data_IF_238940814577
#
_entry.id   IF_238940814577
#
_cell.length_a   1.000
_cell.length_b   1.000
_cell.length_c   1.000
_cell.angle_alpha   90.00
_cell.angle_beta   90.00
_cell.angle_gamma   90.00
#
_symmetry.space_group_name_H-M   'P 1'
#
loop_
_entity.id
_entity.type
_entity.pdbx_description
1 polymer ?
#
# COMPACT_ATOMS: atom_id res chain seq x y z
N UNK A 1 -17.79 19.89 -3.15
CA UNK A 1 -16.48 20.67 -2.18
C UNK A 1 -15.52 20.55 -3.27
N UNK A 2 -15.07 21.27 -3.85
CA UNK A 2 -13.30 21.28 -4.86
C UNK A 2 -12.45 21.51 -4.00
N UNK A 3 -11.05 20.44 -4.07
CA UNK A 3 -9.86 20.38 -3.60
C UNK A 3 -8.84 20.74 -4.70
N UNK A 4 -7.97 21.27 -4.40
CA UNK A 4 -6.72 21.16 -5.04
C UNK A 4 -5.63 20.31 -4.75
N UNK A 5 -4.99 19.78 -5.93
CA UNK A 5 -4.23 18.42 -5.97
C UNK A 5 -2.54 19.00 -6.72
N UNK A 6 -1.96 19.09 -6.39
CA UNK A 6 -0.74 19.30 -7.38
C UNK A 6 -0.07 18.13 -8.19
N UNK A 7 -0.66 16.50 -8.11
CA UNK A 7 -0.69 16.03 -9.23
C UNK A 7 -2.05 16.03 -10.07
N UNK A 8 -3.01 15.99 -9.22
CA UNK A 8 -4.86 15.32 -10.32
C UNK A 8 -5.63 16.82 -10.54
N UNK A 9 -4.57 17.97 -9.74
CA UNK A 9 -5.77 19.28 -10.11
C UNK A 9 -6.26 19.52 -9.62
N UNK A 10 -7.71 19.45 -10.02
CA UNK A 10 -9.36 19.80 -9.26
C UNK A 10 -9.40 18.52 -9.49
N UNK A 11 -9.98 18.20 -7.72
CA UNK A 11 -10.42 16.57 -7.30
C UNK A 11 -12.20 17.39 -6.49
N UNK A 12 -12.86 16.56 -7.37
CA UNK A 12 -14.50 17.21 -6.90
C UNK A 12 -14.95 16.39 -5.69
N UNK A 13 -15.31 16.01 -4.60
CA UNK A 13 -16.13 15.33 -3.70
C UNK A 13 -17.32 15.68 -3.23
N UNK A 14 -18.46 15.08 -3.20
CA UNK A 14 -20.03 15.79 -3.25
C UNK A 14 -19.91 15.89 -1.41
N UNK A 15 -21.29 16.43 -1.40
CA UNK A 15 -21.44 16.73 -0.23
C UNK A 15 -21.29 15.51 1.26
N UNK A 16 -21.64 14.35 0.59
CA UNK A 16 -21.60 13.09 1.26
C UNK A 16 -20.15 12.00 1.58
N UNK A 17 -19.65 12.66 0.50
CA UNK A 17 -17.92 12.52 0.76
C UNK A 17 -17.34 13.06 1.90
N UNK A 18 -17.32 14.93 1.27
CA UNK A 18 -17.43 15.72 2.71
C UNK A 18 -17.42 15.17 4.17
N UNK A 19 -18.62 15.02 3.99
CA UNK A 19 -18.99 14.24 5.51
C UNK A 19 -18.19 13.65 6.18
N UNK A 20 -17.47 12.50 5.35
CA UNK A 20 -16.29 12.03 5.80
C UNK A 20 -15.09 12.54 5.56
N UNK A 21 -14.77 13.06 5.08
CA UNK A 21 -13.24 14.30 5.32
C UNK A 21 -13.34 14.29 6.55
N UNK A 22 -14.73 15.23 7.11
CA UNK A 22 -14.43 16.11 7.85
C UNK A 22 -14.08 15.57 9.64
N UNK A 23 -14.71 14.18 9.42
CA UNK A 23 -14.14 12.85 10.55
C UNK A 23 -12.94 13.13 11.02
N UNK A 24 -12.97 12.97 12.78
CA UNK A 24 -11.49 13.22 12.95
C UNK A 24 -10.46 11.75 12.84
N UNK A 25 -11.37 11.04 12.42
CA UNK A 25 -10.91 9.16 12.12
C UNK A 25 -9.97 9.68 10.79
N UNK A 26 -10.83 10.49 9.67
CA UNK A 26 -10.08 11.07 8.82
C UNK A 26 -8.93 11.45 8.92
N UNK A 27 -9.07 13.18 9.11
CA UNK A 27 -8.91 13.95 9.59
C UNK A 27 -7.06 13.47 10.06
N UNK A 28 -6.83 12.68 11.15
CA UNK A 28 -5.70 11.98 11.49
C UNK A 28 -5.02 12.00 10.43
N UNK A 29 -5.40 11.21 9.02
CA UNK A 29 -4.22 11.01 8.00
C UNK A 29 -3.11 11.97 7.73
N UNK A 30 -3.77 13.53 8.25
CA UNK A 30 -2.73 14.73 7.77
C UNK A 30 -1.34 14.48 8.82
N UNK A 31 -1.31 13.96 9.40
CA UNK A 31 -0.72 13.71 10.42
C UNK A 31 0.05 12.26 10.79
N UNK A 32 0.13 11.81 8.98
CA UNK A 32 0.79 9.85 8.88
C UNK A 32 1.30 10.28 7.28
N UNK A 33 2.94 10.13 7.70
CA UNK A 33 3.54 10.67 6.49
C UNK A 33 3.29 9.26 5.57
N UNK A 34 2.88 9.27 3.90
CA UNK A 34 3.10 8.12 2.97
C UNK A 34 4.29 7.49 3.84
N UNK A 35 5.03 8.13 3.45
CA UNK A 35 6.87 7.15 3.20
C UNK A 35 7.09 7.11 4.72
N UNK A 36 7.00 7.17 5.51
CA UNK A 36 7.69 7.24 7.30
C UNK A 36 8.99 7.84 6.85
N UNK A 37 9.95 7.30 6.96
CA UNK A 37 11.19 7.94 7.60
C UNK A 37 12.14 8.66 6.03
N UNK A 38 11.40 8.28 4.50
CA UNK A 38 11.69 8.38 3.51
C UNK A 38 12.16 10.00 3.44
N UNK A 39 11.61 11.11 3.64
CA UNK A 39 12.28 12.36 4.17
C UNK A 39 13.73 12.60 4.39
N UNK A 40 14.24 11.81 5.24
CA UNK A 40 15.52 11.96 5.40
C UNK A 40 16.90 11.88 4.31
N UNK A 41 15.71 11.24 3.17
CA UNK A 41 16.80 11.22 1.81
C UNK A 41 15.97 11.71 0.50
N UNK A 42 14.81 12.23 1.12
CA UNK A 42 13.95 12.75 -0.17
C UNK A 42 13.11 13.89 0.86
N UNK A 43 14.25 14.82 0.80
CA UNK A 43 13.64 15.62 1.40
C UNK A 43 12.23 16.62 1.14
N UNK A 44 11.60 16.85 -0.19
CA UNK A 44 10.56 17.04 -0.38
C UNK A 44 9.42 15.76 -0.45
N UNK A 45 9.40 14.81 0.56
CA UNK A 45 8.75 13.23 0.88
C UNK A 45 8.17 13.94 2.26
N UNK A 46 7.37 14.83 1.91
CA UNK A 46 6.53 15.31 3.37
C UNK A 46 4.34 14.74 3.39
N UNK A 47 4.43 14.30 1.94
CA UNK A 47 3.38 13.85 1.68
C UNK A 47 2.68 13.29 3.23
N UNK A 48 1.01 13.27 2.87
CA UNK A 48 0.66 11.90 3.80
C UNK A 48 -0.56 11.37 3.43
N UNK A 49 -1.39 10.51 4.02
CA UNK A 49 -2.05 9.67 3.81
C UNK A 49 -3.18 10.35 3.49
N UNK A 50 -3.35 11.04 3.71
CA UNK A 50 -4.55 12.66 3.26
C UNK A 50 -4.89 12.70 1.87
N UNK A 51 -3.73 13.48 1.50
CA UNK A 51 -3.65 13.55 0.23
C UNK A 51 -3.30 12.07 -0.73
N UNK A 52 -2.32 11.19 -0.32
CA UNK A 52 -2.92 10.35 -1.22
C UNK A 52 -4.13 9.69 -0.93
N UNK A 53 -5.19 9.31 -0.32
CA UNK A 53 -6.20 8.74 -0.28
C UNK A 53 -7.34 9.98 -0.95
N UNK A 54 -7.35 10.91 -0.92
CA UNK A 54 -8.23 11.94 -2.17
C UNK A 54 -7.69 11.58 -3.07
N UNK A 55 -6.74 11.47 -3.50
CA UNK A 55 -5.51 11.15 -4.75
C UNK A 55 -6.10 9.76 -5.58
N UNK A 56 -6.45 9.04 -4.64
CA UNK A 56 -6.84 6.97 -4.87
C UNK A 56 -8.33 7.18 -5.53
N UNK A 57 -9.43 8.29 -4.26
CA UNK A 57 -10.78 8.07 -4.89
C UNK A 57 -10.99 8.66 -5.90
N UNK A 58 -10.29 9.75 -6.38
CA UNK A 58 -10.37 10.57 -7.63
C UNK A 58 -10.08 9.75 -8.76
N UNK A 59 -9.16 9.58 -8.55
CA UNK A 59 -8.30 7.54 -9.81
C UNK A 59 -9.67 6.83 -9.62
N UNK A 60 -10.30 6.07 -8.87
CA UNK A 60 -10.62 5.22 -8.87
C UNK A 60 -11.88 5.70 -9.21
N UNK A 61 -12.56 7.00 -9.01
CA UNK A 61 -14.01 7.46 -10.01
C UNK A 61 -13.28 7.65 -11.26
N UNK A 62 -12.38 7.95 -11.67
CA UNK A 62 -11.76 8.41 -13.50
C UNK A 62 -12.14 6.74 -13.66
N UNK A 63 -11.30 5.96 -12.97
CA UNK A 63 -11.01 4.08 -13.36
C UNK A 63 -12.79 3.45 -13.58
N UNK A 64 -13.43 4.07 -12.62
CA UNK A 64 -14.90 3.49 -12.72
C UNK A 64 -15.91 4.19 -14.02
N UNK A 65 -15.58 5.40 -14.41
CA UNK A 65 -16.65 6.06 -15.70
C UNK A 65 -15.48 5.69 -16.83
N UNK A 66 -14.53 5.54 -16.91
CA UNK A 66 -14.09 4.77 -18.01
C UNK A 66 -14.53 3.47 -18.17
N UNK A 67 -14.39 2.25 -17.59
CA UNK A 67 -14.76 1.56 -17.32
C UNK A 67 -16.21 1.20 -18.29
N UNK A 68 -17.06 1.81 -17.18
CA UNK A 68 -18.64 1.85 -17.40
C UNK A 68 -18.97 2.82 -18.53
N UNK A 69 -18.60 3.92 -19.23
CA UNK A 69 -18.58 4.61 -20.08
C UNK A 69 -20.24 4.28 -20.64
N UNK A 70 -20.50 2.98 -21.35
CA UNK A 70 -21.38 2.77 -21.91
C UNK A 70 -21.73 1.40 -21.91
N UNK A 71 -21.72 0.81 -20.39
CA UNK A 71 -22.35 -0.34 -20.01
C UNK A 71 -23.60 -0.01 -19.90
N UNK A 72 -24.45 -0.98 -20.10
CA UNK A 72 -26.33 -0.73 -20.11
C UNK A 72 -26.39 -1.30 -18.62
N UNK A 73 -26.26 -0.55 -17.72
CA UNK A 73 -26.75 -1.03 -16.54
C UNK A 73 -28.46 -1.38 -16.23
N UNK A 74 -28.87 -2.15 -15.77
CA UNK A 74 -29.98 -2.51 -16.04
C UNK A 74 -31.24 -1.76 -14.84
N UNK A 75 -30.06 -1.20 -14.19
CA UNK A 75 -31.11 -0.28 -13.12
C UNK A 75 -30.47 0.85 -12.57
N UNK A 76 -30.40 1.72 -13.44
CA UNK A 76 -29.64 3.58 -13.47
C UNK A 76 -28.79 3.53 -12.33
N UNK A 77 -29.79 3.89 -11.03
CA UNK A 77 -29.34 3.70 -10.01
C UNK A 77 -28.02 3.12 -9.32
N UNK A 78 -27.62 1.86 -9.76
CA UNK A 78 -26.56 1.29 -9.70
C UNK A 78 -25.34 1.77 -10.31
N UNK A 79 -25.45 2.34 -11.25
CA UNK A 79 -24.45 2.87 -11.67
C UNK A 79 -23.97 3.71 -10.58
N UNK A 80 -24.79 4.96 -9.80
CA UNK A 80 -24.49 6.11 -9.16
C UNK A 80 -24.09 4.99 -7.63
N UNK A 81 -24.35 4.37 -7.26
CA UNK A 81 -24.20 3.55 -6.05
C UNK A 81 -22.83 3.15 -5.98
N UNK A 82 -22.31 2.14 -7.31
CA UNK A 82 -21.33 1.73 -7.30
C UNK A 82 -20.10 2.54 -7.33
N UNK A 83 -20.46 3.86 -8.40
CA UNK A 83 -19.35 4.71 -8.59
C UNK A 83 -19.11 5.51 -6.61
N UNK A 84 -20.11 5.85 -6.10
CA UNK A 84 -19.75 6.52 -4.79
C UNK A 84 -19.22 5.05 -4.11
N UNK A 85 -19.60 3.83 -3.99
CA UNK A 85 -19.13 2.94 -3.32
C UNK A 85 -17.81 2.76 -3.54
N UNK A 86 -17.27 2.87 -5.23
CA UNK A 86 -16.02 2.62 -5.18
C UNK A 86 -14.84 3.56 -4.84
N UNK A 87 -15.46 4.93 -5.20
CA UNK A 87 -14.82 6.13 -4.39
C UNK A 87 -14.44 6.02 -3.05
N UNK A 88 -15.50 5.16 -2.27
CA UNK A 88 -15.18 5.75 -1.06
C UNK A 88 -14.50 4.53 -0.14
N UNK A 89 -14.69 3.35 -0.76
CA UNK A 89 -13.59 2.09 -0.45
C UNK A 89 -12.42 2.53 -0.77
N UNK A 90 -11.71 3.22 -2.02
CA UNK A 90 -10.85 3.58 -2.17
C UNK A 90 -10.12 4.75 -1.42
N UNK A 91 -11.22 5.47 -0.72
CA UNK A 91 -10.74 6.70 0.34
C UNK A 91 -10.01 6.19 1.25
N UNK A 92 -11.16 5.07 2.07
CA UNK A 92 -11.22 4.47 3.18
C UNK A 92 -9.93 3.27 3.26
N UNK A 93 -9.24 3.36 2.18
CA UNK A 93 -8.51 1.72 1.96
C UNK A 93 -7.21 1.93 3.04
N UNK A 94 -6.72 3.10 3.59
CA UNK A 94 -5.84 2.99 4.14
C UNK A 94 -5.97 3.74 5.35
N UNK A 95 -7.13 3.78 5.73
CA UNK A 95 -7.85 4.90 7.21
C UNK A 95 -7.08 3.66 8.34
N UNK A 96 -6.68 2.57 8.58
CA UNK A 96 -6.12 2.09 9.72
C UNK A 96 -4.26 1.80 9.89
N UNK A 97 -4.28 3.13 8.77
CA UNK A 97 -2.17 2.88 9.21
C UNK A 97 -2.13 3.64 10.32
N UNK A 98 -1.17 3.17 10.88
CA UNK A 98 -0.34 3.44 12.18
C UNK A 98 0.57 4.33 12.37
N UNK A 99 1.06 5.44 13.33
CA UNK A 99 2.30 6.29 13.20
C UNK A 99 3.51 5.79 12.13
N UNK A 100 4.16 6.30 10.94
CA UNK A 100 4.92 5.90 10.41
C UNK A 100 4.81 4.51 9.64
N UNK A 101 2.87 4.59 9.08
CA UNK A 101 2.38 3.10 8.15
C UNK A 101 3.02 1.65 8.83
N UNK A 102 3.71 0.70 8.05
CA UNK A 102 4.07 -0.46 8.60
C UNK A 102 5.11 -0.48 9.46
N UNK A 103 5.77 0.21 9.67
CA UNK A 103 7.08 0.34 10.74
C UNK A 103 6.40 -0.01 12.65
N UNK A 104 4.77 0.70 12.75
CA UNK A 104 4.29 0.24 13.88
C UNK A 104 3.25 -0.73 14.02
N UNK A 105 3.06 -1.59 13.35
CA UNK A 105 2.61 -3.15 13.03
C UNK A 105 2.58 -4.04 14.11
N UNK A 106 4.19 -3.73 14.26
CA UNK A 106 4.68 -4.94 15.16
C UNK A 106 3.97 -4.84 16.56
N UNK A 107 3.41 -3.39 17.14
CA UNK A 107 2.83 -3.01 18.84
C UNK A 107 1.83 -2.83 18.04
N UNK A 108 0.69 -3.86 17.47
CA UNK A 108 -0.70 -3.52 17.15
C UNK A 108 -1.26 -4.66 18.42
N UNK A 109 -2.10 -4.80 18.62
CA UNK A 109 -2.76 -5.44 19.57
C UNK A 109 -3.00 -6.86 18.91
N UNK A 110 -3.40 -7.87 19.76
CA UNK A 110 -3.87 -9.34 18.99
C UNK A 110 -5.36 -9.07 18.10
N UNK A 111 -5.85 -9.15 17.22
CA UNK A 111 -7.00 -9.27 16.01
C UNK A 111 -8.26 -9.26 17.33
N UNK A 112 -8.09 -10.42 18.31
CA UNK A 112 -9.50 -10.71 19.25
C UNK A 112 -9.41 -9.23 19.95
N UNK A 113 -8.89 -8.90 20.38
CA UNK A 113 -8.76 -7.37 20.86
C UNK A 113 -10.08 -6.39 20.26
N UNK A 114 -9.74 -6.25 19.03
CA UNK A 114 -10.32 -5.39 18.48
C UNK A 114 -12.27 -5.42 18.14
N UNK A 115 -12.03 -6.96 18.59
CA UNK A 115 -14.21 -7.52 19.07
C UNK A 115 -14.79 -6.74 17.50
N UNK A 116 -14.20 -7.39 16.15
CA UNK A 116 -15.20 -6.97 15.50
C UNK A 116 -15.73 -8.55 14.71
N UNK A 117 -17.06 -9.07 14.58
CA UNK A 117 -17.85 -9.86 14.24
C UNK A 117 -17.56 -11.04 13.00
N UNK A 118 -16.37 -9.69 12.27
CA UNK A 118 -16.05 -10.34 10.57
C UNK A 118 -15.18 -10.71 10.77
N UNK A 119 -14.27 -11.44 12.13
CA UNK A 119 -13.53 -12.19 12.74
C UNK A 119 -13.76 -13.16 13.54
N UNK A 120 -14.73 -13.03 14.26
CA UNK A 120 -15.29 -14.74 15.04
C UNK A 120 -15.20 -15.75 14.35
N UNK A 121 -14.67 -16.71 15.14
CA UNK A 121 -14.00 -18.00 14.98
C UNK A 121 -12.47 -17.94 13.79
N UNK A 122 -12.07 -16.93 13.43
CA UNK A 122 -10.59 -16.96 13.28
C UNK A 122 -9.44 -16.72 14.28
N UNK A 123 -8.31 -17.36 13.64
CA UNK A 123 -7.35 -17.91 14.15
C UNK A 123 -6.85 -16.89 14.96
N UNK A 124 -6.20 -16.52 16.11
CA UNK A 124 -6.03 -15.02 16.68
C UNK A 124 -4.31 -14.79 16.35
N UNK A 125 -4.16 -13.83 15.53
CA UNK A 125 -3.18 -13.10 15.25
C UNK A 125 -3.17 -11.56 15.68
N UNK A 126 -1.66 -11.22 15.58
CA UNK A 126 -1.42 -9.91 16.07
C UNK A 126 -1.96 -9.10 14.67
N UNK A 127 -2.42 -8.01 15.14
CA UNK A 127 -3.61 -7.12 14.00
C UNK A 127 -2.63 -6.57 13.06
N UNK A 128 -2.89 -6.13 11.88
CA UNK A 128 -2.55 -5.21 11.07
C UNK A 128 -3.40 -3.80 11.03
N UNK A 129 -2.65 -3.19 9.70
CA UNK A 129 -3.18 -1.70 9.25
C UNK A 129 -4.72 -2.55 8.58
N UNK A 130 -4.72 -3.07 7.85
CA UNK A 130 -6.18 -3.65 7.08
C UNK A 130 -7.56 -3.76 8.49
N UNK A 131 -7.36 -4.29 9.30
CA UNK A 131 -7.65 -5.20 9.75
C UNK A 131 -8.27 -3.61 11.04
N UNK A 132 -7.26 -2.66 11.48
CA UNK A 132 -7.78 -1.61 12.10
C UNK A 132 -8.90 -0.50 10.92
N UNK A 133 -8.46 -0.66 9.53
CA UNK A 133 -9.02 -0.03 8.34
C UNK A 133 -11.05 -0.67 8.62
N UNK A 134 -10.96 -2.16 8.45
CA UNK A 134 -12.31 -2.25 9.03
C UNK A 134 -12.74 -1.90 10.16
N UNK A 135 -11.94 -1.51 11.15
CA UNK A 135 -12.63 -1.43 12.76
C UNK A 135 -12.99 -0.30 12.23
N UNK A 136 -12.70 0.87 11.74
CA UNK A 136 -13.01 1.97 11.17
C UNK A 136 -14.09 1.81 10.58
N UNK A 137 -14.23 1.51 9.86
CA UNK A 137 -15.43 1.09 8.67
C UNK A 137 -17.04 0.55 9.85
N UNK A 138 -16.65 -0.74 10.64
CA UNK A 138 -17.72 -1.20 11.27
C UNK A 138 -18.36 -0.52 12.44
N UNK A 139 -16.98 -0.10 13.09
CA UNK A 139 -17.31 0.07 14.43
C UNK A 139 -16.68 1.92 14.79
N UNK A 140 -17.05 2.73 14.73
CA UNK A 140 -16.47 4.06 14.67
C UNK A 140 -17.98 5.14 13.84
N UNK A 141 -17.15 6.44 14.46
CA UNK A 141 -18.22 7.18 13.80
C UNK A 141 -18.25 7.22 12.48
N UNK A 142 -17.56 7.22 11.58
CA UNK A 142 -17.66 6.80 9.67
C UNK A 142 -18.67 5.43 9.76
N UNK A 143 -18.27 4.68 10.71
CA UNK A 143 -19.48 3.93 10.47
C UNK A 143 -20.89 4.78 10.13
N UNK A 144 -21.22 5.59 11.15
CA UNK A 144 -22.84 6.30 11.95
C UNK A 144 -22.77 7.13 9.95
N UNK A 145 -21.58 7.69 10.01
CA UNK A 145 -21.71 8.69 9.13
C UNK A 145 -22.41 7.85 7.51
N UNK A 146 -21.50 6.90 7.22
CA UNK A 146 -22.20 6.17 5.60
C UNK A 146 -23.33 5.89 6.05
N UNK A 147 -23.98 5.27 7.04
CA UNK A 147 -25.26 4.44 7.10
C UNK A 147 -26.20 5.70 6.97
N UNK A 148 -26.19 6.68 7.62
CA UNK A 148 -26.75 8.20 7.63
C UNK A 148 -26.91 8.48 6.11
N UNK A 149 -26.13 8.53 5.19
CA UNK A 149 -25.78 9.23 3.92
C UNK A 149 -25.64 8.79 2.78
N UNK A 150 -25.52 7.08 2.84
CA UNK A 150 -25.07 6.55 2.20
C UNK A 150 -26.41 5.58 1.39
N UNK A 151 -26.65 5.13 0.35
CA UNK A 151 -27.42 3.71 0.03
C UNK A 151 -26.94 2.44 -0.03
N UNK A 152 -25.78 2.46 0.35
CA UNK A 152 -25.17 1.36 0.82
C UNK A 152 -24.40 1.16 2.08
N UNK A 153 -24.29 -0.15 2.70
CA UNK A 153 -23.41 -0.28 4.32
C UNK A 153 -22.27 -0.19 3.98
N UNK A 154 -21.36 0.25 5.41
CA UNK A 154 -20.15 0.27 5.78
C UNK A 154 -19.62 -1.24 5.71
N UNK A 155 -20.45 -2.24 5.26
CA UNK A 155 -19.91 -3.71 5.26
C UNK A 155 -19.91 -4.03 3.67
N UNK A 156 -20.52 -3.32 2.70
CA UNK A 156 -20.23 -3.04 1.35
C UNK A 156 -18.96 -2.35 0.91
N UNK A 157 -18.68 -1.62 1.80
CA UNK A 157 -17.23 -1.06 1.39
C UNK A 157 -16.38 -1.94 1.92
N UNK A 158 -16.50 -2.70 2.97
CA UNK A 158 -15.40 -3.25 3.70
C UNK A 158 -15.43 -4.21 2.24
N UNK A 159 -16.04 -4.91 2.08
CA UNK A 159 -16.19 -6.16 0.69
C UNK A 159 -15.72 -5.57 -0.27
N UNK A 160 -15.35 -4.47 -0.35
CA UNK A 160 -13.94 -3.95 -1.84
C UNK A 160 -13.21 -3.99 -1.19
N UNK A 161 -12.85 -3.80 -0.39
CA UNK A 161 -11.37 -3.78 0.71
C UNK A 161 -10.48 -5.35 1.04
N UNK A 162 -11.53 -6.07 1.84
CA UNK A 162 -11.57 -6.97 2.35
C UNK A 162 -12.15 -8.68 1.12
N UNK A 163 -11.48 -8.77 0.61
CA UNK A 163 -11.68 -9.94 -0.59
C UNK A 163 -12.37 -11.23 0.17
N UNK A 164 -11.90 -11.36 1.34
CA UNK A 164 -12.39 -12.17 2.16
C UNK A 164 -13.61 -13.08 2.84
N UNK A 165 -14.15 -11.42 2.71
CA UNK A 165 -15.45 -11.63 3.57
C UNK A 165 -15.99 -11.86 2.60
N UNK A 166 -17.18 -12.94 3.33
CA UNK A 166 -18.47 -13.64 2.08
C UNK A 166 -19.54 -12.28 2.16
N UNK A 167 -20.11 -12.57 0.91
CA UNK A 167 -21.30 -11.30 0.38
C UNK A 167 -22.18 -11.79 1.70
N UNK A 168 -23.47 -10.90 2.01
CA UNK A 168 -24.43 -11.34 2.50
C UNK A 168 -25.83 -10.90 1.91
N UNK A 169 -25.72 -10.13 0.58
CA UNK A 169 -27.01 -9.55 -0.05
C UNK A 169 -26.69 -9.83 -1.46
N UNK A 170 -27.75 -9.52 -2.10
CA UNK A 170 -27.66 -9.47 -3.14
C UNK A 170 -27.09 -7.62 -3.72
N UNK A 171 -26.32 -6.80 -2.86
CA UNK A 171 -26.51 -5.73 -3.52
C UNK A 171 -25.23 -5.20 -4.43
N UNK A 172 -24.33 -6.05 -4.62
CA UNK A 172 -23.77 -5.96 -6.35
C UNK A 172 -24.18 -6.97 -7.44
N UNK A 173 -25.71 -7.13 -7.39
CA UNK A 173 -26.16 -7.79 -8.58
C UNK A 173 -26.93 -6.85 -9.22
N UNK A 174 -26.74 -6.78 -10.42
CA UNK A 174 -27.49 -6.00 -11.79
C UNK A 174 -27.86 -6.77 -13.43
N UNK A 175 -29.00 -7.21 -12.86
CA UNK A 175 -29.56 -8.18 -13.56
C UNK A 175 -29.19 -9.85 -13.37
N UNK A 176 -28.32 -10.41 -13.75
CA UNK A 176 -27.73 -11.81 -13.61
C UNK A 176 -25.91 -11.27 -13.37
N UNK A 177 -25.44 -10.37 -13.01
CA UNK A 177 -24.20 -10.19 -13.35
C UNK A 177 -23.89 -9.76 -11.88
N UNK A 178 -23.09 -10.78 -11.59
CA UNK A 178 -22.14 -9.89 -10.17
C UNK A 178 -21.02 -8.76 -10.55
N UNK A 179 -21.45 -7.36 -9.60
CA UNK A 179 -19.91 -6.25 -10.07
C UNK A 179 -18.89 -6.14 -9.09
N UNK A 180 -19.01 -7.63 -7.86
CA UNK A 180 -18.11 -7.25 -6.82
C UNK A 180 -17.08 -7.55 -7.24
N UNK A 181 -15.78 -8.38 -8.03
CA UNK A 181 -15.10 -8.85 -8.51
C UNK A 181 -14.51 -7.06 -9.03
N UNK A 182 -14.92 -6.90 -9.96
CA UNK A 182 -14.61 -5.73 -11.09
C UNK A 182 -14.48 -4.15 -10.02
N UNK A 183 -15.12 -4.76 -8.91
CA UNK A 183 -14.93 -2.99 -8.26
C UNK A 183 -14.30 -3.21 -7.00
N UNK A 184 -14.19 -4.27 -6.69
CA UNK A 184 -12.50 -4.31 -5.71
C UNK A 184 -11.79 -4.37 -6.91
N UNK A 185 -11.63 -5.07 -7.66
CA UNK A 185 -9.99 -4.50 -8.15
C UNK A 185 -9.83 -3.41 -8.81
N UNK A 186 -10.57 -2.08 -8.66
CA UNK A 186 -10.65 -1.11 -9.21
C UNK A 186 -10.08 -0.59 -7.76
N UNK A 187 -10.26 -1.04 -6.88
CA UNK A 187 -9.74 -0.81 -5.52
C UNK A 187 -8.91 -0.80 -4.70
N UNK A 188 -8.27 -2.66 -5.34
CA UNK A 188 -7.10 -3.63 -4.86
C UNK A 188 -7.33 -4.45 -5.96
N UNK A 189 -5.90 -4.35 -6.90
CA UNK A 189 -5.88 -5.39 -7.40
C UNK A 189 -3.97 -5.00 -7.98
N UNK A 190 -3.68 -5.57 -9.42
CA UNK A 190 -2.15 -5.12 -9.34
C UNK A 190 -2.12 -4.10 -10.67
N UNK A 191 -2.99 -3.46 -11.22
CA UNK A 191 -3.74 -2.13 -11.82
C UNK A 191 -5.09 -1.75 -11.19
N UNK A 192 -4.58 -1.33 -9.91
CA UNK A 192 -5.91 -0.36 -8.91
C UNK A 192 -5.68 0.87 -9.06
N UNK A 193 -6.17 1.79 -8.51
CA UNK A 193 -6.10 2.92 -8.18
C UNK A 193 -5.06 3.28 -7.60
N UNK A 194 -5.17 2.62 -6.12
CA UNK A 194 -3.71 3.03 -5.20
C UNK A 194 -3.09 2.76 -6.14
N UNK A 195 -1.90 1.98 -6.63
CA UNK A 195 -1.02 1.91 -7.51
C UNK A 195 -0.74 3.37 -8.00
N UNK A 196 -2.16 3.71 -9.12
CA UNK A 196 -1.92 4.57 -9.82
C UNK A 196 -1.42 5.78 -9.01
N UNK A 197 -2.56 6.37 -8.16
CA UNK A 197 -1.89 7.19 -7.51
C UNK A 197 -0.70 7.77 -6.45
N UNK A 198 0.12 6.14 -6.14
CA UNK A 198 0.94 6.24 -5.28
C UNK A 198 2.61 6.56 -6.02
N UNK A 199 2.38 5.54 -7.30
CA UNK A 199 3.51 5.78 -8.11
C UNK A 199 4.12 6.99 -8.67
N UNK A 200 2.73 7.99 -8.72
CA UNK A 200 3.39 9.53 -9.65
C UNK A 200 3.19 10.41 -8.31
N UNK A 201 2.64 10.22 -7.04
CA UNK A 201 2.48 10.69 -5.85
C UNK A 201 4.03 10.43 -5.21
N UNK A 202 4.48 9.85 -4.80
CA UNK A 202 5.49 9.34 -4.44
C UNK A 202 6.64 10.08 -5.10
N UNK A 203 6.89 9.63 -6.74
CA UNK A 203 7.71 9.87 -7.72
C UNK A 203 7.48 11.30 -7.68
N UNK A 204 6.61 12.18 -7.39
CA UNK A 204 7.00 13.81 -7.69
C UNK A 204 7.46 14.01 -6.33
N UNK A 205 6.53 13.57 -5.09
CA UNK A 205 6.86 14.36 -3.97
C UNK A 205 8.87 14.07 -3.15
N UNK A 206 9.15 12.66 -3.83
CA UNK A 206 10.60 12.75 -3.97
C UNK A 206 11.33 13.13 -5.30
N UNK A 207 11.26 13.55 -6.15
CA UNK A 207 11.77 14.32 -7.09
C UNK A 207 12.39 13.66 -7.88
N UNK A 208 11.54 12.23 -8.09
CA UNK A 208 12.12 11.26 -9.06
C UNK A 208 11.61 11.15 -10.36
N UNK A 209 11.89 10.51 -11.07
CA UNK A 209 11.31 10.51 -12.45
C UNK A 209 10.62 8.95 -12.67
N UNK A 210 11.31 8.11 -11.62
CA UNK A 210 10.91 6.65 -11.61
C UNK A 210 9.47 6.11 -11.71
N UNK A 211 8.46 6.70 -10.84
CA UNK A 211 7.26 6.77 -10.88
C UNK A 211 6.19 7.31 -12.14
N UNK A 212 6.85 7.78 -13.36
CA UNK A 212 6.33 8.31 -14.11
C UNK A 212 5.88 7.51 -15.38
N UNK A 213 4.35 7.33 -15.59
CA UNK A 213 3.65 6.48 -16.26
C UNK A 213 2.70 7.29 -16.89
N UNK A 214 1.95 6.77 -18.14
CA UNK A 214 0.97 7.35 -18.90
C UNK A 214 -0.09 6.80 -17.82
N UNK A 215 -0.57 6.80 -17.10
CA UNK A 215 -1.96 6.56 -16.09
C UNK A 215 -3.15 6.96 -17.10
N UNK A 216 -2.83 8.18 -17.51
CA UNK A 216 -4.08 8.40 -18.69
C UNK A 216 -4.29 7.28 -19.26
N UNK A 217 -3.24 7.13 -20.29
CA UNK A 217 -3.73 6.05 -21.54
C UNK A 217 -4.08 5.04 -20.53
N UNK A 218 -3.43 4.09 -19.55
CA UNK A 218 -4.06 3.14 -19.30
C UNK A 218 -5.87 3.47 -18.45
N UNK A 219 -5.84 4.32 -17.91
CA UNK A 219 -7.28 4.45 -17.44
C UNK A 219 -8.16 4.51 -18.67
N UNK A 220 -7.81 4.87 -19.74
CA UNK A 220 -8.67 5.06 -21.07
C UNK A 220 -8.68 3.93 -21.69
N UNK A 221 -7.78 2.70 -21.95
CA UNK A 221 -7.95 1.58 -21.99
C UNK A 221 -8.46 0.68 -21.02
N UNK A 222 -8.51 0.95 -20.24
CA UNK A 222 -9.82 0.04 -18.93
C UNK A 222 -10.65 -0.45 -19.15
N UNK A 223 -11.29 -2.01 -19.00
CA UNK A 223 -12.50 -1.86 -20.32
C UNK A 223 -13.11 -3.24 -18.33
N UNK A 224 -14.01 -3.92 -19.51
CA UNK A 224 -14.26 -4.98 -18.35
C UNK A 224 -14.71 -6.46 -19.15
N UNK A 225 -14.52 -7.70 -18.86
CA UNK A 225 -14.99 -8.88 -19.45
C UNK A 225 -15.80 -10.00 -18.54
N UNK A 226 -16.59 -9.96 -19.34
CA UNK A 226 -17.85 -10.98 -18.72
C UNK A 226 -17.61 -12.05 -18.55
N UNK A 227 -17.53 -12.70 -16.93
CA UNK A 227 -17.12 -14.34 -17.18
C UNK A 227 -18.26 -14.84 -16.32
N UNK A 228 -18.49 -16.13 -16.42
CA UNK A 228 -19.38 -16.91 -15.25
C UNK A 228 -20.47 -15.93 -14.50
N UNK A 229 -21.05 -14.90 -14.88
CA UNK A 229 -21.60 -13.71 -14.48
C UNK A 229 -21.63 -12.98 -13.77
N UNK A 230 -19.69 -12.74 -13.82
CA UNK A 230 -19.21 -11.84 -12.83
C UNK A 230 -18.60 -10.95 -13.88
N UNK A 231 -17.89 -9.78 -13.53
CA UNK A 231 -17.58 -8.51 -14.28
C UNK A 231 -15.99 -8.72 -13.95
N UNK A 232 -14.99 -8.70 -14.59
CA UNK A 232 -13.62 -8.92 -14.19
C UNK A 232 -13.09 -7.77 -15.14
N UNK A 233 -11.75 -7.21 -14.43
CA UNK A 233 -10.64 -5.78 -15.20
C UNK A 233 -10.33 -6.55 -16.02
N UNK A 234 -10.54 -5.33 -17.37
CA UNK A 234 -9.77 -5.62 -18.62
C UNK A 234 -9.12 -4.75 -18.99
N UNK A 235 -7.86 -4.85 -19.82
CA UNK A 235 -6.89 -3.62 -20.48
C UNK A 235 -7.41 -4.11 -22.00
N UNK A 236 -7.27 -3.35 -22.96
CA UNK A 236 -7.28 -3.20 -24.24
C UNK A 236 -5.79 -3.46 -24.37
N UNK A 237 -5.45 -4.59 -25.47
CA UNK A 237 -4.14 -5.01 -26.09
C UNK A 237 -3.29 -3.88 -26.55
N UNK A 238 -3.62 -2.56 -26.54
CA UNK A 238 -3.14 -0.92 -27.46
C UNK A 238 -2.13 -0.65 -26.20
N UNK A 239 -2.60 -1.02 -25.07
CA UNK A 239 -2.12 -0.47 -23.83
C UNK A 239 -1.43 -1.12 -23.14
N UNK A 240 -0.79 -2.46 -23.15
CA UNK A 240 -0.17 -3.78 -22.87
C UNK A 240 0.86 -2.95 -22.58
N UNK A 241 1.88 -2.43 -23.58
CA UNK A 241 3.37 -1.88 -23.04
C UNK A 241 3.22 -0.91 -22.04
N UNK A 242 1.82 -0.03 -22.26
CA UNK A 242 2.32 1.22 -20.86
C UNK A 242 1.95 0.09 -19.28
N UNK A 243 1.12 -0.79 -19.26
CA UNK A 243 1.16 -1.51 -18.60
C UNK A 243 2.31 -2.45 -18.09
N UNK A 244 3.08 -2.50 -18.79
CA UNK A 244 4.68 -3.27 -19.04
C UNK A 244 5.96 -1.97 -18.47
N UNK A 245 5.36 -0.90 -19.11
CA UNK A 245 6.08 0.03 -17.98
C UNK A 245 5.34 0.90 -16.79
N UNK A 246 4.10 0.44 -16.44
CA UNK A 246 4.16 0.47 -14.99
C UNK A 246 4.14 -0.10 -13.98
N UNK A 247 4.52 -1.56 -14.03
CA UNK A 247 4.79 -2.37 -13.66
C UNK A 247 6.79 -2.02 -13.25
N UNK A 248 7.27 -1.51 -14.05
CA UNK A 248 8.89 -1.61 -13.81
C UNK A 248 8.66 -0.07 -13.73
N UNK A 249 8.16 0.90 -13.96
CA UNK A 249 8.42 1.73 -12.31
C UNK A 249 8.14 1.53 -11.90
N UNK A 250 7.26 1.01 -11.29
CA UNK A 250 7.05 0.47 -9.50
C UNK A 250 8.20 -0.45 -9.09
N UNK A 251 8.55 -1.32 -9.66
CA UNK A 251 9.57 -1.91 -9.08
C UNK A 251 10.71 -0.92 -8.92
N UNK A 252 11.18 0.05 -10.04
CA UNK A 252 12.31 0.85 -10.23
C UNK A 252 11.66 1.66 -8.59
N UNK A 253 10.54 2.25 -8.21
CA UNK A 253 10.65 2.66 -7.02
C UNK A 253 10.84 2.31 -5.47
N UNK A 254 9.96 0.76 -5.82
CA UNK A 254 10.95 -0.14 -4.46
C UNK A 254 12.36 0.15 -4.51
N UNK A 255 13.16 -0.12 -5.54
CA UNK A 255 14.61 -0.72 -5.49
C UNK A 255 15.06 1.05 -5.33
N UNK A 256 14.72 2.20 -5.94
CA UNK A 256 15.46 3.28 -5.38
C UNK A 256 14.99 4.29 -4.76
N UNK A 257 13.91 3.99 -3.95
CA UNK A 257 12.60 4.81 -3.12
C UNK A 257 12.54 4.26 -1.83
N UNK A 258 11.77 3.45 -2.10
CA UNK A 258 10.87 2.89 -0.70
C UNK A 258 12.61 1.63 -0.02
N UNK A 259 13.58 1.01 -0.96
CA UNK A 259 14.28 0.19 0.01
C UNK A 259 15.67 1.02 -0.48
N UNK A 260 15.79 2.84 0.04
CA UNK A 260 16.93 3.72 0.47
C UNK A 260 17.42 3.73 1.68
N UNK A 261 18.71 2.95 1.97
CA UNK A 261 19.45 2.20 2.39
C UNK A 261 19.13 3.42 4.09
N UNK A 262 18.97 4.81 3.95
CA UNK A 262 18.41 5.72 4.98
C UNK A 262 17.19 5.42 5.77
N UNK A 263 16.31 4.81 4.93
CA UNK A 263 14.87 4.79 4.99
C UNK A 263 15.36 3.61 5.89
N UNK A 264 15.28 2.43 5.42
CA UNK A 264 15.46 0.95 5.85
C UNK A 264 15.93 0.97 7.65
N UNK A 265 17.65 2.04 7.34
CA UNK A 265 18.20 2.13 8.91
C UNK A 265 17.50 2.62 9.76
N UNK A 266 16.39 3.59 9.56
CA UNK A 266 15.86 4.44 10.80
C UNK A 266 14.69 3.74 11.05
N UNK A 267 13.64 2.28 10.31
CA UNK A 267 12.84 1.48 10.29
C UNK A 267 13.54 0.26 11.51
N UNK A 268 14.60 0.08 10.67
CA UNK A 268 15.58 -1.17 11.53
C UNK A 268 15.79 -0.53 13.30
N UNK A 269 15.99 0.51 13.35
CA UNK A 269 16.58 1.19 14.61
C UNK A 269 14.69 1.67 15.26
N UNK A 270 13.60 1.74 14.76
CA UNK A 270 12.28 1.61 15.29
C UNK A 270 11.69 0.58 15.85
N UNK A 271 12.47 -0.77 14.86
CA UNK A 271 11.68 -2.05 15.10
C UNK A 271 13.00 -2.18 16.64
N UNK A 272 13.83 -2.18 16.33
CA UNK A 272 14.62 -1.94 18.16
C UNK A 272 14.39 -1.72 18.90
N UNK A 273 14.03 -0.41 19.00
CA UNK A 273 13.14 0.06 20.16
C UNK A 273 11.80 -0.20 20.36
N UNK A 274 10.78 -0.17 19.57
CA UNK A 274 9.72 -0.89 19.70
C UNK A 274 9.82 -2.53 20.38
N UNK A 275 10.32 -3.26 19.72
CA UNK A 275 10.40 -4.36 20.66
C UNK A 275 11.58 -4.23 21.97
N UNK A 276 12.05 -3.75 22.22
CA UNK A 276 12.64 -3.54 23.57
C UNK A 276 11.69 -3.55 24.64
N UNK A 277 12.44 -3.99 25.98
CA UNK A 277 11.57 -4.35 27.25
C UNK A 277 11.26 -2.84 28.06
N UNK A 278 11.80 -1.71 27.29
CA UNK A 278 12.31 -0.83 28.10
C UNK A 278 10.71 0.30 26.94
N UNK A 279 10.12 -0.23 26.10
CA UNK A 279 9.46 0.35 25.06
C UNK A 279 7.49 0.22 25.68
N UNK A 280 7.23 1.28 25.91
CA UNK A 280 5.67 1.48 26.45
C UNK A 280 4.57 1.86 25.60
N UNK A 281 5.29 2.28 23.80
CA UNK A 281 4.47 2.42 23.02
C UNK A 281 3.97 1.71 22.43
N UNK A 282 2.42 1.46 22.96
CA UNK A 282 1.54 0.28 22.13
C UNK A 282 0.30 1.16 21.67
N UNK A 283 0.24 0.10 20.75
CA UNK A 283 -1.31 0.69 19.80
C UNK A 283 -2.99 0.22 20.52
N UNK A 284 -3.50 1.09 20.61
CA UNK A 284 -4.36 0.43 21.71
C UNK A 284 -5.75 -0.21 20.65
N UNK A 285 -6.25 -0.98 21.21
CA UNK A 285 -7.42 -1.88 20.27
C UNK A 285 -8.79 -0.82 20.21
N UNK A 286 -8.61 0.58 20.95
CA UNK A 286 -9.71 1.23 21.29
C UNK A 286 -10.28 1.99 20.29
N UNK A 287 -10.82 2.02 19.14
CA UNK A 287 -10.73 3.05 18.16
C UNK A 287 -10.37 4.49 18.21
N UNK A 288 -11.65 4.97 19.61
CA UNK A 288 -10.99 6.38 19.78
C UNK A 288 -9.90 6.77 20.32
N UNK A 289 -9.22 5.71 21.46
CA UNK A 289 -8.07 6.05 21.57
C UNK A 289 -7.10 6.46 20.30
N UNK A 290 -6.96 4.94 19.27
CA UNK A 290 -6.32 4.73 18.69
C UNK A 290 -6.16 6.26 17.50
N UNK A 291 -7.03 6.38 17.62
CA UNK A 291 -7.80 8.15 16.69
C UNK A 291 -6.26 9.37 16.75
N UNK A 292 -5.95 9.12 18.00
CA UNK A 292 -5.09 10.20 18.69
C UNK A 292 -3.74 9.71 18.51
N UNK A 293 -3.59 8.40 17.74
CA UNK A 293 -2.20 8.08 17.16
C UNK A 293 -1.70 8.39 15.72
N UNK A 294 -0.78 9.35 16.22
CA UNK A 294 -0.12 9.35 14.95
C UNK A 294 1.33 9.96 15.14
N UNK A 295 1.76 10.29 13.54
CA UNK A 295 3.20 10.47 13.27
C UNK A 295 4.22 11.41 14.87
N UNK A 296 3.28 12.58 15.07
CA UNK A 296 3.61 13.54 16.00
C UNK A 296 3.71 12.96 17.39
N UNK A 297 2.73 11.97 17.83
CA UNK A 297 2.81 11.43 19.15
C UNK A 297 4.27 10.02 19.25
N UNK A 298 4.39 9.58 18.24
CA UNK A 298 5.54 8.74 18.12
C UNK A 298 6.79 9.61 18.32
N UNK A 299 7.02 10.70 17.30
CA UNK A 299 7.79 11.73 17.68
C UNK A 299 8.10 12.14 19.20
N UNK A 300 7.63 12.50 19.47
CA UNK A 300 7.40 13.15 20.78
C UNK A 300 7.70 11.77 22.25
N UNK A 301 7.44 10.76 21.37
CA UNK A 301 7.54 9.53 22.77
C UNK A 301 8.86 9.11 22.72
N UNK A 302 9.57 9.12 21.37
CA UNK A 302 10.68 8.89 20.54
C UNK A 302 12.01 9.74 21.42
N UNK A 303 11.17 11.12 21.72
CA UNK A 303 12.09 12.20 22.12
C UNK A 303 12.36 12.11 23.55
N UNK A 304 11.40 11.77 24.67
CA UNK A 304 11.34 11.54 26.03
C UNK A 304 11.95 10.11 26.41
N UNK A 305 12.08 9.07 25.22
CA UNK A 305 12.88 7.92 25.87
C UNK A 305 14.24 8.21 26.10
N UNK A 306 14.60 7.63 27.14
CA UNK A 306 16.14 7.46 27.50
C UNK A 306 17.05 6.36 26.44
N UNK A 307 15.83 5.37 25.98
CA UNK A 307 16.55 4.12 25.39
C UNK A 307 17.33 4.66 24.10
N UNK A 308 18.25 3.71 24.11
CA UNK A 308 19.70 4.26 23.02
C UNK A 308 18.96 4.04 21.23
N UNK A 309 18.07 3.41 20.87
CA UNK A 309 17.50 3.17 19.40
C UNK A 309 16.52 4.31 19.34
N UNK A 310 15.90 4.69 20.49
CA UNK A 310 14.70 6.53 20.14
C UNK A 310 15.84 7.43 20.32
N UNK A 311 17.00 7.70 21.19
CA UNK A 311 17.35 8.56 20.90
C UNK A 311 18.48 8.72 19.90
N UNK A 312 19.05 8.14 18.84
CA UNK A 312 19.35 7.78 17.87
C UNK A 312 18.66 8.52 17.01
N UNK A 313 17.36 7.71 17.08
CA UNK A 313 16.62 8.32 16.29
C UNK A 313 15.91 10.05 15.66
N UNK A 314 15.66 10.26 17.56
CA UNK A 314 15.65 11.72 17.80
C UNK A 314 16.25 12.84 17.60
N UNK A 315 17.95 12.24 17.94
CA UNK A 315 19.05 13.14 17.47
C UNK A 315 19.26 13.11 15.87
N UNK A 316 18.52 12.12 15.07
CA UNK A 316 19.61 12.02 13.41
C UNK A 316 20.85 11.24 13.75
N UNK A 317 21.10 10.41 14.20
CA UNK A 317 22.32 9.95 14.66
C UNK A 317 22.65 7.93 14.13
N UNK A 318 21.74 7.66 12.70
CA UNK A 318 21.73 6.29 12.66
C UNK A 318 23.04 5.39 12.40
N UNK A 319 22.83 4.44 11.95
CA UNK A 319 23.95 3.35 11.81
C UNK A 319 24.22 4.40 10.29
N UNK A 320 25.50 3.56 9.56
CA UNK A 320 25.85 4.03 8.64
C UNK A 320 26.13 2.50 7.81
N UNK A 321 26.06 2.88 6.86
CA UNK A 321 26.12 1.58 5.69
C UNK A 321 27.36 1.37 5.71
N UNK A 322 27.85 -0.05 5.89
CA UNK A 322 29.52 -0.40 5.70
C UNK A 322 29.27 -0.95 4.27
N UNK A 323 28.11 -1.95 3.86
CA UNK A 323 28.19 -2.50 2.55
C UNK A 323 27.03 -2.93 2.51
N UNK A 324 26.51 -2.69 0.82
CA UNK A 324 25.55 -3.03 0.36
C UNK A 324 25.85 -3.64 -1.29
N UNK A 325 25.09 -5.26 -1.00
CA UNK A 325 25.00 -6.00 -1.69
C UNK A 325 23.77 -6.33 -2.66
N UNK A 326 23.50 -6.31 -4.22
CA UNK A 326 22.61 -6.69 -4.96
C UNK A 326 22.76 -8.13 -5.64
N UNK A 327 21.64 -8.99 -5.19
CA UNK A 327 21.67 -9.96 -5.66
C UNK A 327 20.50 -10.37 -6.11
N UNK A 328 20.70 -11.80 -6.48
CA UNK A 328 19.44 -12.81 -7.09
C UNK A 328 18.96 -13.96 -6.03
N UNK A 329 18.21 -13.91 -4.80
CA UNK A 329 18.70 -14.78 -3.80
C UNK A 329 19.71 -14.61 -3.07
N UNK A 330 19.82 -15.82 -2.31
CA UNK A 330 20.85 -15.70 -0.56
C UNK A 330 22.24 -15.25 -1.37
N UNK A 331 23.07 -15.02 -0.64
CA UNK A 331 24.13 -14.15 -0.84
C UNK A 331 25.81 -15.02 0.24
N UNK A 332 26.07 -15.80 -0.18
CA UNK A 332 26.67 -16.76 0.58
C UNK A 332 28.06 -15.66 1.30
N UNK A 333 28.71 -14.60 0.24
CA UNK A 333 29.10 -13.73 0.59
C UNK A 333 28.83 -13.01 1.78
N UNK A 334 27.42 -11.90 1.93
CA UNK A 334 27.14 -11.74 2.54
C UNK A 334 26.91 -12.50 4.20
N UNK A 335 26.68 -13.79 4.14
CA UNK A 335 26.72 -14.31 5.40
C UNK A 335 28.35 -14.31 6.12
N UNK A 336 28.65 -14.53 5.26
CA UNK A 336 30.13 -14.73 5.48
C UNK A 336 30.81 -13.47 6.45
N UNK A 337 30.62 -12.37 5.53
CA UNK A 337 31.16 -11.18 5.91
C UNK A 337 30.48 -10.48 7.29
N UNK A 338 29.04 -11.21 7.22
CA UNK A 338 28.46 -10.52 8.82
C UNK A 338 28.69 -11.42 10.08
N UNK A 339 29.13 -12.48 9.88
CA UNK A 339 29.64 -13.56 10.95
C UNK A 339 31.28 -12.75 11.11
N UNK A 340 31.76 -12.62 10.14
CA UNK A 340 33.45 -12.14 10.13
C UNK A 340 33.26 -10.92 11.54
N UNK A 341 32.38 -9.94 10.95
CA UNK A 341 32.38 -8.52 11.46
C UNK A 341 31.71 -8.82 13.08
N UNK A 342 30.92 -9.79 13.60
CA UNK A 342 30.56 -10.29 14.53
C UNK A 342 31.45 -10.56 15.29
N UNK A 343 32.18 -11.73 14.73
CA UNK A 343 33.36 -12.44 15.91
C UNK A 343 34.47 -11.20 15.70
N UNK A 344 34.57 -10.30 15.41
CA UNK A 344 35.77 -9.15 15.32
C UNK A 344 34.83 -8.13 16.60
N UNK A 345 33.63 -8.12 17.43
CA UNK A 345 32.90 -7.91 17.72
C UNK A 345 32.32 -6.12 17.64
N UNK A 346 31.99 -6.17 15.85
CA UNK A 346 31.68 -4.74 15.44
C UNK A 346 29.65 -4.58 16.01
N UNK A 347 29.31 -3.74 16.17
CA UNK A 347 27.93 -3.05 16.45
C UNK A 347 27.51 -3.38 15.03
N UNK A 348 26.79 -4.17 14.71
CA UNK A 348 26.18 -4.03 13.11
C UNK A 348 24.85 -4.30 13.51
N UNK A 349 24.30 -3.68 12.13
CA UNK A 349 22.59 -4.41 12.11
C UNK A 349 22.74 -4.39 10.76
N UNK A 350 22.07 -5.87 10.45
CA UNK A 350 21.94 -6.50 8.50
C UNK A 350 19.97 -6.17 8.55
N UNK A 351 20.01 -5.49 7.36
CA UNK A 351 18.74 -5.44 6.55
C UNK A 351 19.13 -6.08 5.10
N UNK A 352 17.83 -6.65 4.95
CA UNK A 352 17.52 -7.56 3.63
C UNK A 352 16.04 -6.85 3.53
N UNK A 353 16.39 -5.83 1.85
CA UNK A 353 15.33 -5.53 0.98
C UNK A 353 15.08 -6.18 -0.50
N UNK A 354 13.40 -6.92 -0.33
CA UNK A 354 13.09 -7.73 -1.33
C UNK A 354 12.38 -7.16 -2.45
N UNK A 355 12.45 -7.03 -3.70
CA UNK A 355 11.81 -6.39 -4.70
C UNK A 355 11.35 -7.59 -5.50
N UNK A 356 10.17 -7.55 -5.40
CA UNK A 356 9.16 -8.87 -6.56
C UNK A 356 8.53 -7.31 -7.72
N UNK A 357 8.65 -7.86 -9.15
CA UNK A 357 8.30 -7.17 -10.20
C UNK A 357 6.45 -7.45 -9.35
N UNK A 358 5.90 -8.39 -9.39
CA UNK A 358 4.52 -8.39 -9.13
C UNK A 358 4.69 -9.50 -7.58
N UNK A 359 3.26 -10.02 -7.35
CA UNK A 359 2.97 -10.47 -6.46
C UNK A 359 2.50 -12.22 -6.72
N UNK A 360 2.23 -11.98 -8.32
CA UNK A 360 2.06 -13.15 -9.35
C UNK A 360 3.09 -13.78 -9.60
N UNK A 361 3.46 -14.93 -9.48
CA UNK A 361 4.58 -15.47 -10.50
C UNK A 361 3.82 -16.78 -11.29
N UNK A 362 4.60 -16.69 -12.65
CA UNK A 362 4.71 -18.23 -13.48
C UNK A 362 4.88 -19.10 -12.38
N UNK A 363 4.13 -20.27 -12.01
CA UNK A 363 4.57 -21.81 -11.65
C UNK A 363 4.33 -21.78 -9.87
N UNK A 364 3.52 -20.92 -9.46
CA UNK A 364 3.43 -21.48 -7.87
C UNK A 364 1.83 -22.19 -7.78
N UNK A 365 1.32 -22.86 -7.26
CA UNK A 365 0.55 -23.89 -6.69
C UNK A 365 -0.53 -22.93 -6.28
N UNK A 366 -0.15 -21.83 -5.95
CA UNK A 366 -1.18 -21.21 -5.23
C UNK A 366 -1.67 -19.63 -6.26
N UNK A 367 -1.25 -20.27 -7.68
CA UNK A 367 -1.67 -19.40 -8.59
C UNK A 367 -2.97 -19.12 -8.68
N UNK A 368 -4.17 -18.49 -7.40
CA UNK A 368 -5.25 -17.94 -8.38
C UNK A 368 -4.59 -17.04 -9.41
N UNK A 369 -4.99 -17.40 -10.58
CA UNK A 369 -4.50 -16.65 -11.92
C UNK A 369 -5.14 -15.09 -11.78
N UNK A 370 -4.25 -14.09 -12.37
CA UNK A 370 -4.63 -12.81 -11.96
C UNK A 370 -5.94 -12.61 -12.94
N UNK A 371 -6.96 -12.33 -12.00
CA UNK A 371 -8.45 -12.17 -12.72
C UNK A 371 -8.51 -10.40 -13.44
N UNK A 372 -7.45 -10.11 -13.77
CA UNK A 372 -7.25 -9.04 -14.92
C UNK A 372 -6.53 -9.71 -16.65
N UNK A 373 -8.02 -9.18 -17.52
CA UNK A 373 -7.71 -10.05 -18.50
C UNK A 373 -6.96 -8.89 -19.46
N UNK A 374 -6.40 -9.33 -20.78
CA UNK A 374 -6.26 -8.44 -22.26
C UNK A 374 -7.40 -9.05 -23.31
N UNK A 375 -7.76 -8.04 -23.57
CA UNK A 375 -8.92 -7.69 -24.97
C UNK A 375 -8.43 -7.36 -26.02
N UNK A 376 -8.95 -7.49 -27.02
CA UNK A 376 -8.61 -6.39 -28.35
C UNK A 376 -9.92 -5.93 -28.89
N UNK A 377 -10.00 -5.06 -28.88
CA UNK A 377 -11.34 -4.29 -29.30
C UNK A 377 -11.81 -4.44 -31.11
N UNK A 378 -10.07 -4.41 -31.53
CA UNK A 378 -10.09 -4.77 -33.17
C UNK A 378 -9.88 -5.96 -33.96
N UNK A 379 -9.13 -7.16 -33.24
CA UNK A 379 -8.65 -8.34 -33.54
C UNK A 379 -10.29 -9.02 -32.83
N UNK A 380 -10.99 -9.58 -33.67
CA UNK A 380 -12.25 -10.34 -33.14
C UNK A 380 -12.25 -11.54 -33.12
N UNK A 381 -10.83 -12.26 -33.21
CA UNK A 381 -10.80 -13.76 -33.09
C UNK A 381 -9.74 -13.67 -32.00
N UNK A 382 -9.34 -12.33 -31.75
CA UNK A 382 -7.98 -12.35 -30.05
C UNK A 382 -9.28 -13.25 -29.09
N UNK A 383 -8.58 -13.83 -28.46
CA UNK A 383 -9.39 -14.60 -27.49
C UNK A 383 -9.23 -14.19 -26.14
N UNK A 384 -9.70 -13.57 -24.91
CA UNK A 384 -9.33 -13.12 -23.76
C UNK A 384 -8.67 -13.81 -22.91
N UNK A 385 -7.43 -13.04 -22.99
CA UNK A 385 -6.13 -13.90 -21.60
C UNK A 385 -5.76 -13.22 -20.93
N UNK A 386 -5.75 -13.87 -19.56
CA UNK A 386 -5.15 -13.59 -18.33
C UNK A 386 -3.72 -12.14 -19.05
N UNK A 387 -3.75 -11.29 -18.07
CA UNK A 387 -2.64 -10.27 -18.24
C UNK A 387 -1.18 -10.88 -18.42
N UNK A 388 -0.67 -11.60 -16.93
CA UNK A 388 0.45 -12.63 -17.08
C UNK A 388 0.91 -13.49 -18.00
N UNK A 389 -0.19 -13.76 -19.10
CA UNK A 389 0.33 -14.61 -20.13
C UNK A 389 0.36 -13.87 -21.56
N UNK A 390 0.08 -12.51 -21.46
CA UNK A 390 -0.17 -11.53 -22.21
C UNK A 390 1.09 -10.87 -22.51
N UNK A 391 2.15 -10.84 -21.82
CA UNK A 391 3.19 -9.87 -21.70
C UNK A 391 4.62 -10.80 -21.06
N UNK A 392 5.80 -10.95 -21.15
CA UNK A 392 6.86 -11.25 -21.62
C UNK A 392 7.34 -10.87 -19.69
N UNK A 393 7.13 -10.00 -19.38
CA UNK A 393 7.75 -8.98 -18.50
C UNK A 393 7.79 -9.99 -17.18
N UNK A 394 6.62 -10.62 -16.94
CA UNK A 394 6.50 -11.73 -15.97
C UNK A 394 7.63 -12.52 -15.56
N UNK A 395 8.01 -13.12 -16.85
CA UNK A 395 9.19 -14.30 -17.15
C UNK A 395 10.15 -13.51 -16.93
N UNK A 396 10.60 -12.41 -17.29
CA UNK A 396 12.35 -11.16 -17.06
C UNK A 396 12.32 -10.90 -16.22
N UNK A 397 11.32 -10.62 -15.38
CA UNK A 397 11.65 -10.59 -13.48
C UNK A 397 11.56 -11.59 -12.58
N UNK A 398 11.14 -12.49 -13.05
CA UNK A 398 10.83 -13.90 -12.47
C UNK A 398 11.43 -14.16 -10.69
N UNK A 399 13.12 -13.36 -11.08
CA UNK A 399 13.89 -13.58 -9.47
C UNK A 399 13.46 -12.12 -8.80
N UNK A 400 13.78 -12.71 -7.55
CA UNK A 400 13.32 -11.61 -6.39
C UNK A 400 14.60 -10.91 -6.57
N UNK A 401 14.26 -9.83 -6.59
CA UNK A 401 15.92 -8.68 -6.41
C UNK A 401 16.33 -8.70 -4.94
N UNK A 402 17.17 -8.70 -4.14
CA UNK A 402 17.44 -8.96 -2.75
C UNK A 402 18.12 -7.62 -2.95
N UNK A 403 18.43 -6.60 -1.89
CA UNK A 403 19.60 -5.34 -1.38
C UNK A 403 19.77 -6.25 0.10
N UNK A 404 21.28 -6.60 0.01
CA UNK A 404 21.53 -6.94 1.67
C UNK A 404 22.71 -5.85 2.33
N UNK A 405 22.03 -5.17 3.43
CA UNK A 405 22.80 -4.44 4.04
C UNK A 405 23.43 -4.43 5.46
N UNK A 406 25.00 -4.32 5.55
CA UNK A 406 25.54 -4.25 6.63
C UNK A 406 25.76 -2.77 7.19
N UNK A 407 24.90 -2.23 8.06
CA UNK A 407 25.15 -0.84 8.45
C UNK A 407 26.58 -1.29 10.27
N UNK A 408 26.70 -0.36 10.60
CA UNK A 408 28.07 -0.26 11.57
C UNK A 408 28.08 1.14 12.29
N UNK A 409 27.55 0.80 13.55
CA UNK A 409 28.04 2.21 14.65
C UNK A 409 28.89 3.24 14.16
N UNK A 410 28.77 4.84 13.83
CA UNK A 410 29.39 5.70 13.32
C UNK A 410 30.50 5.58 13.78
N UNK A 411 30.89 4.95 15.47
CA UNK A 411 32.20 5.71 15.80
C UNK A 411 33.24 4.33 15.05
N UNK A 412 32.70 3.23 15.00
CA UNK A 412 33.35 2.06 14.39
C UNK A 412 33.34 2.10 13.10
N UNK A 413 32.93 2.69 12.40
CA UNK A 413 33.05 2.87 10.80
C UNK A 413 34.49 2.62 10.20
N UNK A 414 35.25 3.17 10.04
CA UNK A 414 36.93 3.80 9.95
C UNK A 414 37.48 1.87 10.21
N UNK A 415 37.34 1.30 11.51
CA UNK A 415 38.07 0.29 12.04
C UNK A 415 37.46 -0.59 10.91
N UNK A 416 36.03 -0.77 10.88
CA UNK A 416 35.54 -2.08 10.09
C UNK A 416 35.54 -1.93 8.54
N UNK A 417 35.87 -0.52 7.85
CA UNK A 417 35.92 -0.39 6.92
C UNK A 417 37.83 -0.60 6.47
N UNK A 418 38.40 -0.87 7.35
CA UNK A 418 39.60 -1.07 7.74
C UNK A 418 39.89 -2.28 7.53
N UNK A 419 39.07 -3.22 8.10
CA UNK A 419 39.07 -4.72 8.38
C UNK A 419 38.52 -5.55 7.24
N UNK A 420 37.58 -5.34 6.48
CA UNK A 420 36.81 -5.33 5.41
C UNK A 420 37.99 -5.37 4.39
N UNK A 421 38.60 -4.27 4.19
CA UNK A 421 39.27 -4.20 2.56
C UNK A 421 40.98 -5.01 2.83
N UNK A 422 40.96 -5.58 3.77
CA UNK A 422 42.21 -6.48 4.12
C UNK A 422 41.94 -7.86 3.89
N UNK A 423 40.23 -8.03 3.83
CA UNK A 423 40.03 -9.41 3.31
C UNK A 423 39.63 -9.37 1.67
#
# INVERSE_FOLDING_TARGET
MEIRDPLHGSMYFSDFEVKILDTLEFQRLRAIKQLGFSEFSFPGATHNRYLHSLGVSHVAGMVFDSIFKVYPFKKPSKKHQFRQLCRLAAMLHDLGHGPLSHTTEQVMPQLSQLKLSVYDGLTDRQANHEDYTLKFLLDSNITDVIKENFEFTPYHVALLIDKSLPEKDDFFIDGVINFRPILSQIVSSELDADRMDYLERDSYFCGTNYGKVDIEWLIQNLTFLVRDNKLFLALNRRALYSFDDFLISRHHMHLMVYFHHKSIIYEEMLNRYLMSPECDFVLPADIQQYTKYNDYKLYEHLSLSSNPWAQRISQRKPFKVLIELHSIGENERFEKLKLDLEKEGFSTIHASSHARLSKYHSGSPTDKAMDIFVVDSYDKWFEPSPINNSTEIFKKYEGTRVIDRIYIDPNQYEKAEAFINKK
#
